data_IF_321053829428
#
_entry.id   IF_321053829428
#
_cell.length_a   1.000
_cell.length_b   1.000
_cell.length_c   1.000
_cell.angle_alpha   90.00
_cell.angle_beta   90.00
_cell.angle_gamma   90.00
#
_symmetry.space_group_name_H-M   'P 1'
#
loop_
_entity.id
_entity.type
_entity.pdbx_description
1 polymer ?
#
# COMPACT_ATOMS: atom_id res chain seq x y z
N UNK A 1 13.61 -7.66 4.08
CA UNK A 1 13.97 -9.42 3.74
C UNK A 1 12.38 -10.15 3.03
N UNK A 2 11.39 -9.86 3.22
CA UNK A 2 10.63 -10.64 2.65
C UNK A 2 9.79 -10.11 1.70
N UNK A 3 9.83 -8.75 1.97
CA UNK A 3 10.14 -7.71 0.43
C UNK A 3 10.96 -7.36 -0.60
N UNK A 4 11.95 -8.67 -0.42
CA UNK A 4 12.95 -8.62 -1.19
C UNK A 4 14.20 -6.90 -1.08
N UNK A 5 14.13 -6.01 -0.19
CA UNK A 5 14.85 -4.97 0.21
C UNK A 5 15.89 -5.45 0.73
N UNK A 6 16.19 -6.17 1.77
CA UNK A 6 17.62 -6.76 2.23
C UNK A 6 17.48 -8.49 2.36
N UNK A 7 18.94 -8.78 1.55
CA UNK A 7 19.12 -10.07 1.58
C UNK A 7 18.89 -10.68 3.40
N UNK A 8 18.65 -11.86 3.69
CA UNK A 8 18.99 -12.60 4.80
C UNK A 8 20.85 -13.50 4.98
N UNK A 9 21.05 -13.14 6.29
CA UNK A 9 22.04 -13.20 6.62
C UNK A 9 22.41 -14.52 6.45
N UNK A 10 21.42 -15.90 6.38
CA UNK A 10 21.41 -16.73 6.22
C UNK A 10 19.71 -16.99 6.44
N UNK A 11 19.55 -18.92 6.29
CA UNK A 11 18.66 -19.34 6.09
C UNK A 11 18.09 -18.93 4.42
N UNK A 12 16.48 -19.82 4.58
CA UNK A 12 15.57 -19.62 3.17
C UNK A 12 14.55 -19.25 3.76
N UNK A 13 14.11 -17.84 2.82
CA UNK A 13 12.45 -17.28 2.98
C UNK A 13 11.40 -17.44 1.66
N UNK A 14 10.73 -18.08 1.20
CA UNK A 14 9.44 -18.29 -0.04
C UNK A 14 8.39 -17.25 0.58
N UNK A 15 7.62 -16.78 -0.65
CA UNK A 15 6.90 -15.98 -0.50
C UNK A 15 6.19 -16.55 -2.05
N UNK A 16 4.82 -16.89 -1.76
CA UNK A 16 4.20 -17.39 -2.80
C UNK A 16 5.09 -18.82 -3.50
N UNK A 17 5.72 -19.68 -2.95
CA UNK A 17 6.89 -20.88 -3.26
C UNK A 17 8.24 -19.89 -4.57
N UNK A 18 8.08 -18.93 -4.23
CA UNK A 18 9.80 -18.24 -4.81
C UNK A 18 10.49 -17.99 -3.70
N UNK A 19 11.38 -18.01 -4.36
CA UNK A 19 13.10 -17.96 -2.84
C UNK A 19 13.01 -16.25 -3.40
N UNK A 20 13.46 -15.46 -1.60
CA UNK A 20 13.07 -14.01 -1.93
C UNK A 20 14.83 -13.55 -2.41
N UNK A 21 15.78 -14.63 -2.50
CA UNK A 21 16.67 -13.89 -3.30
C UNK A 21 17.04 -14.50 -4.55
N UNK A 22 16.55 -16.20 -4.79
CA UNK A 22 16.83 -16.30 -5.95
C UNK A 22 15.94 -16.11 -7.10
N UNK A 23 14.79 -15.69 -6.62
CA UNK A 23 13.62 -14.92 -7.38
C UNK A 23 12.82 -13.39 -7.15
N UNK A 24 13.67 -12.90 -7.11
CA UNK A 24 13.34 -11.95 -6.05
C UNK A 24 12.36 -10.98 -7.41
N UNK A 25 12.44 -10.83 -8.32
CA UNK A 25 11.67 -10.43 -9.37
C UNK A 25 10.33 -10.90 -9.35
N UNK A 26 10.17 -12.12 -9.53
CA UNK A 26 8.75 -12.94 -9.08
C UNK A 26 8.03 -12.60 -8.27
N UNK A 27 9.11 -12.47 -6.80
CA UNK A 27 8.27 -12.44 -5.70
C UNK A 27 8.08 -10.47 -5.60
N UNK A 28 8.61 -9.44 -6.00
CA UNK A 28 8.51 -7.84 -6.45
C UNK A 28 7.11 -7.71 -7.33
N UNK A 29 6.83 -8.65 -8.06
CA UNK A 29 5.41 -8.55 -8.90
C UNK A 29 4.35 -8.68 -8.01
N UNK A 30 4.70 -9.79 -7.60
CA UNK A 30 3.26 -10.02 -6.42
C UNK A 30 3.51 -9.11 -4.83
N UNK A 31 4.25 -8.57 -4.83
CA UNK A 31 4.29 -7.67 -2.85
C UNK A 31 4.32 -6.67 -3.58
N UNK A 32 3.62 -5.78 -2.72
CA UNK A 32 3.95 -4.56 -2.56
C UNK A 32 4.14 -3.96 -1.20
N UNK A 33 4.65 -2.72 -0.70
CA UNK A 33 5.30 -2.70 0.54
C UNK A 33 5.27 -0.95 1.15
N UNK A 34 3.84 -0.35 1.55
CA UNK A 34 4.16 0.50 2.00
C UNK A 34 4.61 1.32 3.32
N UNK A 35 5.80 1.85 3.25
CA UNK A 35 7.03 2.11 4.29
C UNK A 35 6.37 3.79 4.90
N UNK A 36 7.73 3.84 5.37
CA UNK A 36 7.44 5.13 6.12
C UNK A 36 8.05 6.34 5.04
N UNK A 37 8.83 5.89 4.04
CA UNK A 37 9.16 6.87 3.12
C UNK A 37 7.90 7.06 2.31
N UNK A 38 7.27 8.53 1.40
CA UNK A 38 6.32 8.86 0.58
C UNK A 38 6.69 8.42 -0.66
N UNK A 39 6.00 7.39 -1.73
CA UNK A 39 5.78 7.00 -2.89
C UNK A 39 5.36 7.65 -3.77
N UNK A 40 5.06 8.83 -3.42
CA UNK A 40 4.56 9.94 -4.01
C UNK A 40 5.27 11.10 -4.28
N UNK A 41 5.08 11.50 -4.96
CA UNK A 41 6.04 13.59 -5.81
C UNK A 41 4.97 14.30 -5.37
N UNK A 42 5.43 15.03 -4.61
CA UNK A 42 5.18 16.22 -4.25
C UNK A 42 4.76 17.54 -4.67
N UNK A 43 5.16 17.59 -6.40
CA UNK A 43 5.54 18.27 -7.25
C UNK A 43 4.19 18.04 -8.38
N UNK A 44 3.62 16.87 -8.34
CA UNK A 44 2.78 16.14 -8.57
C UNK A 44 1.21 16.47 -8.16
N UNK A 45 0.16 16.09 -8.82
CA UNK A 45 -1.34 15.95 -7.50
C UNK A 45 -1.44 14.54 -7.56
N UNK A 46 -2.53 14.10 -7.09
CA UNK A 46 -2.82 12.86 -6.20
C UNK A 46 -3.12 11.96 -7.80
N UNK A 47 -3.94 12.79 -8.89
CA UNK A 47 -4.12 11.93 -9.59
C UNK A 47 -2.71 11.39 -10.80
N UNK A 48 -1.71 12.52 -11.04
CA UNK A 48 -0.91 12.50 -11.57
C UNK A 48 -0.08 10.86 -11.06
N UNK A 49 0.08 11.19 -9.35
CA UNK A 49 1.18 10.33 -8.94
C UNK A 49 0.28 9.01 -8.96
N UNK A 50 -0.91 8.68 -9.37
CA UNK A 50 -1.69 7.33 -9.08
C UNK A 50 -1.34 6.59 -10.68
N UNK A 51 -1.46 7.69 -11.66
CA UNK A 51 -1.52 7.49 -13.13
C UNK A 51 -0.06 6.51 -13.75
N UNK A 52 0.81 7.66 -12.78
CA UNK A 52 2.57 7.37 -13.13
C UNK A 52 3.02 6.45 -12.72
N UNK A 53 2.54 5.86 -11.34
CA UNK A 53 3.06 4.72 -10.94
C UNK A 53 2.18 3.71 -11.73
N UNK A 54 0.81 3.69 -11.72
CA UNK A 54 0.11 2.63 -12.70
C UNK A 54 0.94 2.45 -14.01
N UNK A 55 1.01 3.09 -14.62
CA UNK A 55 2.36 3.24 -15.84
C UNK A 55 3.82 2.59 -16.10
N UNK A 56 4.22 2.95 -14.96
CA UNK A 56 5.45 1.94 -14.42
C UNK A 56 5.14 0.39 -14.27
N UNK A 57 3.98 0.53 -13.32
CA UNK A 57 3.56 -0.86 -13.02
C UNK A 57 2.82 -1.58 -14.63
N UNK A 58 2.99 -1.13 -15.74
CA UNK A 58 3.00 -1.68 -16.63
C UNK A 58 1.10 -2.03 -17.30
N UNK A 59 0.48 -0.80 -16.82
CA UNK A 59 -0.69 -0.85 -17.06
C UNK A 59 -1.09 0.40 -18.20
N UNK A 60 -2.00 -0.07 -19.27
CA UNK A 60 -2.51 1.15 -20.07
C UNK A 60 -2.37 2.37 -19.62
N UNK A 61 -2.75 3.46 -20.58
CA UNK A 61 -3.09 4.62 -20.04
C UNK A 61 -4.54 4.64 -19.74
N UNK A 62 -5.24 4.17 -20.35
CA UNK A 62 -6.89 4.36 -20.33
C UNK A 62 -6.96 3.30 -18.85
N UNK A 63 -5.94 2.30 -18.27
CA UNK A 63 -6.52 1.37 -17.32
C UNK A 63 -5.84 2.44 -16.13
N UNK A 64 -4.63 2.74 -16.12
CA UNK A 64 -3.92 3.24 -15.32
C UNK A 64 -4.96 4.64 -14.66
N UNK A 65 -5.19 5.86 -15.74
CA UNK A 65 -6.37 6.50 -15.02
C UNK A 65 -8.09 5.98 -14.70
N UNK A 66 -8.29 4.98 -15.17
CA UNK A 66 -9.75 4.12 -14.30
C UNK A 66 -9.33 3.99 -12.94
N UNK A 67 -8.15 3.21 -12.74
CA UNK A 67 -7.86 2.57 -11.39
C UNK A 67 -7.59 3.96 -10.76
N UNK A 68 -6.93 5.17 -11.04
CA UNK A 68 -6.25 6.19 -10.23
C UNK A 68 -7.62 7.37 -9.70
N UNK A 69 -8.91 7.09 -10.56
CA UNK A 69 -10.29 7.46 -10.06
C UNK A 69 -10.78 6.40 -9.14
N UNK A 70 -10.80 5.49 -9.61
CA UNK A 70 -10.99 4.70 -7.96
C UNK A 70 -10.63 4.81 -7.17
N UNK A 71 -9.57 4.69 -6.99
CA UNK A 71 -8.31 4.80 -5.85
C UNK A 71 -8.81 5.84 -4.93
N UNK A 72 -8.81 7.55 -5.80
CA UNK A 72 -8.68 8.71 -5.38
C UNK A 72 -10.42 8.56 -4.36
N UNK A 73 -11.29 7.86 -5.34
CA UNK A 73 -12.61 7.85 -4.78
C UNK A 73 -12.63 7.10 -3.14
N UNK A 74 -12.37 6.03 -3.56
CA UNK A 74 -12.24 4.90 -2.24
C UNK A 74 -11.30 5.03 -1.60
N UNK A 75 -10.20 5.96 -1.31
CA UNK A 75 -9.38 6.73 0.00
C UNK A 75 -10.23 8.54 0.30
N UNK A 76 -11.12 8.57 -0.35
CA UNK A 76 -11.87 10.06 -0.18
C UNK A 76 -11.01 11.03 -0.26
N UNK A 77 -9.92 11.07 -1.35
CA UNK A 77 -9.63 11.61 -2.11
C UNK A 77 -9.90 12.33 -3.71
N UNK A 78 -11.19 11.79 -4.11
CA UNK A 78 -11.78 12.92 -4.93
C UNK A 78 -11.68 14.17 -5.49
N UNK A 79 -11.91 15.44 -4.31
CA UNK A 79 -12.20 16.38 -4.36
C UNK A 79 -10.58 16.94 -4.40
N UNK A 80 -9.89 16.29 -3.73
CA UNK A 80 -8.67 16.78 -3.94
C UNK A 80 -7.75 16.07 -4.92
N UNK A 81 -8.04 15.48 -5.96
CA UNK A 81 -7.56 14.51 -6.87
C UNK A 81 -6.65 15.29 -7.89
N UNK A 82 -6.88 16.61 -8.20
CA UNK A 82 -6.18 17.53 -9.20
C UNK A 82 -5.56 18.56 -8.48
N UNK A 83 -5.33 18.86 -7.20
CA UNK A 83 -4.18 19.38 -6.10
C UNK A 83 -3.43 18.74 -5.93
N UNK A 84 -1.89 19.70 -6.00
CA UNK A 84 -0.53 19.19 -5.19
C UNK A 84 -0.16 18.66 -3.96
N UNK A 85 0.41 17.52 -4.09
CA UNK A 85 0.75 16.47 -3.04
C UNK A 85 1.21 17.14 -2.20
N UNK A 86 2.07 18.01 -2.53
CA UNK A 86 2.37 19.21 -1.12
C UNK A 86 1.64 20.57 -0.17
N UNK A 87 0.22 20.41 -1.26
CA UNK A 87 -0.99 20.54 -0.38
C UNK A 87 -2.21 20.12 0.41
N UNK A 88 -1.72 18.88 0.63
CA UNK A 88 -1.86 17.92 1.22
C UNK A 88 -1.98 17.87 2.69
N UNK A 89 -3.31 17.63 4.04
CA UNK A 89 -2.69 17.47 5.16
C UNK A 89 -1.69 15.98 5.21
N UNK A 90 -1.44 16.00 6.22
CA UNK A 90 -0.84 14.45 6.57
C UNK A 90 -1.63 13.55 6.81
N UNK A 91 -2.73 13.09 6.59
CA UNK A 91 -3.75 12.24 6.95
C UNK A 91 -3.91 12.21 5.03
N UNK A 92 -4.36 13.24 4.78
CA UNK A 92 -4.48 13.41 2.62
C UNK A 92 -3.34 12.50 2.17
N UNK A 93 -2.22 12.61 2.74
CA UNK A 93 -0.45 12.24 2.03
C UNK A 93 -0.95 10.49 2.34
N UNK A 94 -0.59 10.57 3.91
CA UNK A 94 -1.02 9.16 4.52
C UNK A 94 -2.00 7.96 3.37
N UNK A 95 -3.46 8.67 3.06
CA UNK A 95 -4.22 8.03 2.27
C UNK A 95 -3.53 7.46 0.75
N UNK A 96 -3.44 8.60 0.30
CA UNK A 96 -2.32 9.11 -0.94
C UNK A 96 -0.73 7.40 -1.27
N UNK A 97 -0.64 7.61 -0.05
CA UNK A 97 0.74 6.84 -0.40
C UNK A 97 0.20 4.81 -0.26
N UNK A 98 -0.65 4.99 0.60
CA UNK A 98 -1.56 3.40 0.90
C UNK A 98 -2.25 3.34 -0.04
N UNK A 99 -2.80 4.09 -1.09
CA UNK A 99 -3.43 4.12 -2.37
C UNK A 99 -2.17 3.86 -3.46
N UNK A 100 -1.28 4.36 -3.95
CA UNK A 100 0.06 4.44 -4.26
C UNK A 100 0.38 3.03 -4.23
N UNK A 101 0.41 2.32 -3.14
CA UNK A 101 1.09 0.69 -3.01
C UNK A 101 -0.02 -0.13 -3.40
N UNK A 102 -1.07 0.50 -4.05
CA UNK A 102 -1.90 -0.56 -4.85
C UNK A 102 -2.53 -0.42 -5.57
N UNK A 103 -2.27 0.69 -6.44
CA UNK A 103 -2.58 0.43 -7.58
C UNK A 103 -2.53 -0.49 -8.89
N UNK A 104 -1.68 -1.22 -8.24
CA UNK A 104 -1.95 -2.74 -9.05
C UNK A 104 -2.30 -3.31 -7.85
N UNK A 105 -3.53 -4.35 -7.67
CA UNK A 105 -3.67 -5.26 -6.15
C UNK A 105 -2.61 -6.30 -6.40
N UNK A 106 -1.85 -6.45 -4.88
CA UNK A 106 -0.38 -7.34 -4.91
C UNK A 106 -1.36 -8.40 -4.05
N UNK A 107 -0.41 -9.46 -4.32
CA UNK A 107 -1.10 -10.92 -3.76
C UNK A 107 -0.58 -10.72 -2.13
N UNK A 108 0.37 -10.11 -1.55
CA UNK A 108 0.99 -9.82 -0.63
C UNK A 108 0.92 -8.32 -0.32
N UNK A 109 0.72 -7.74 0.75
CA UNK A 109 0.68 -6.52 0.96
C UNK A 109 1.38 -6.60 2.45
N UNK A 110 2.46 -5.39 2.65
CA UNK A 110 3.26 -5.14 3.74
C UNK A 110 2.96 -4.01 3.88
N UNK A 111 2.79 -3.17 5.23
CA UNK A 111 2.15 -2.10 5.68
C UNK A 111 2.70 -1.94 6.89
N UNK A 112 3.60 -0.74 6.60
CA UNK A 112 4.40 -0.36 8.14
C UNK A 112 3.45 0.74 8.72
N UNK A 113 2.66 0.74 10.09
CA UNK A 113 2.59 1.45 10.86
C UNK A 113 1.11 2.22 9.91
N UNK A 114 0.02 2.38 9.01
CA UNK A 114 -0.43 2.29 7.87
C UNK A 114 -1.20 3.27 8.85
N UNK A 115 -1.60 3.52 9.61
CA UNK A 115 -2.40 4.79 10.55
C UNK A 115 -1.97 5.64 11.61
N UNK A 116 -0.38 5.42 11.79
CA UNK A 116 0.29 6.36 12.18
C UNK A 116 -0.17 7.66 12.22
N UNK A 117 -0.42 8.81 12.80
CA UNK A 117 -1.25 10.40 12.85
C UNK A 117 -1.91 9.98 11.89
N UNK A 118 -3.13 9.50 11.88
CA UNK A 118 -4.18 10.04 11.01
C UNK A 118 -5.24 9.81 12.40
N UNK A 119 -5.96 10.57 12.17
CA UNK A 119 -7.86 11.04 12.59
C UNK A 119 -8.15 9.42 12.50
N UNK A 120 -9.36 9.16 13.14
CA UNK A 120 -10.24 8.33 13.62
C UNK A 120 -11.03 8.01 12.44
N UNK A 121 -11.05 9.01 12.03
CA UNK A 121 -12.10 9.02 10.53
C UNK A 121 -11.15 8.53 9.51
N UNK A 122 -10.27 8.62 9.18
CA UNK A 122 -9.03 8.36 8.59
C UNK A 122 -8.05 7.44 8.62
N UNK A 123 -8.15 6.97 9.82
CA UNK A 123 -8.00 5.49 10.25
C UNK A 123 -8.87 4.20 9.84
N UNK A 124 -10.39 4.97 9.98
CA UNK A 124 -11.07 3.91 9.57
C UNK A 124 -11.35 3.63 7.70
N UNK A 125 -10.83 4.55 7.09
CA UNK A 125 -11.13 4.44 5.72
C UNK A 125 -9.91 3.23 5.42
N UNK A 126 -8.98 3.75 6.26
CA UNK A 126 -7.37 2.64 5.87
C UNK A 126 -7.73 1.26 5.77
N UNK A 127 -7.94 1.27 7.07
CA UNK A 127 -8.80 -0.14 7.36
C UNK A 127 -10.10 -0.82 6.93
N UNK A 128 -11.19 -0.27 6.38
CA UNK A 128 -12.20 -0.55 5.58
C UNK A 128 -11.29 -0.89 4.19
N UNK A 129 -10.24 -0.26 3.48
CA UNK A 129 -10.15 -0.72 2.21
C UNK A 129 -8.69 -2.09 2.47
N UNK A 130 -7.83 -2.04 3.74
CA UNK A 130 -7.40 -3.14 3.63
C UNK A 130 -8.42 -4.63 3.86
N UNK A 131 -9.60 -4.24 4.33
CA UNK A 131 -10.19 -5.34 4.71
C UNK A 131 -11.33 -6.21 2.73
N UNK A 132 -11.47 -4.88 2.59
CA UNK A 132 -11.68 -5.34 0.95
C UNK A 132 -10.95 -5.60 -0.05
N UNK A 133 -9.47 -5.69 0.11
CA UNK A 133 -8.55 -6.26 -0.56
C UNK A 133 -8.37 -7.72 -0.29
N UNK A 134 -7.90 -7.67 1.25
CA UNK A 134 -7.83 -9.23 2.09
C UNK A 134 -9.22 -10.13 1.35
N UNK A 135 -10.47 -9.74 1.62
CA UNK A 135 -11.57 -10.14 1.02
C UNK A 135 -11.51 -10.90 -0.32
N UNK A 136 -10.98 -9.91 -1.13
CA UNK A 136 -10.14 -10.08 -2.57
C UNK A 136 -9.24 -11.01 -2.55
N UNK A 137 -8.76 -11.66 -1.61
CA UNK A 137 -8.08 -12.89 -1.58
C UNK A 137 -6.42 -12.30 -1.81
N UNK A 138 -5.84 -11.25 -1.52
CA UNK A 138 -4.90 -10.21 -0.88
C UNK A 138 -4.89 -10.43 0.87
N UNK A 139 -3.30 -11.09 0.95
CA UNK A 139 -2.89 -11.02 2.34
C UNK A 139 -2.23 -10.09 2.40
N UNK A 140 -2.51 -9.56 4.21
CA UNK A 140 -2.14 -8.22 4.27
C UNK A 140 -0.99 -8.69 5.48
N UNK A 141 0.57 -8.24 5.61
CA UNK A 141 1.07 -8.29 6.70
C UNK A 141 1.65 -6.55 7.06
N UNK A 142 0.70 -6.52 8.53
CA UNK A 142 0.86 -5.41 9.01
C UNK A 142 1.73 -5.18 10.67
N UNK A 143 2.40 -3.84 10.65
CA UNK A 143 2.91 -4.06 11.73
C UNK A 143 2.12 -2.78 12.53
N UNK A 144 1.73 -2.87 13.61
CA UNK A 144 1.18 -1.56 14.52
C UNK A 144 1.84 -1.39 16.35
N UNK A 145 2.18 -0.30 16.20
CA UNK A 145 2.04 -0.05 17.25
C UNK A 145 0.77 -0.16 18.67
N UNK A 146 -0.21 -0.26 17.67
CA UNK A 146 -1.51 -0.18 18.28
C UNK A 146 -2.12 -2.01 18.75
N UNK A 147 -1.83 -2.80 20.14
CA UNK A 147 -2.38 -3.80 20.59
C UNK A 147 -4.36 -3.55 19.79
N UNK A 148 -4.66 -2.98 19.95
CA UNK A 148 -6.06 -2.99 19.55
C UNK A 148 -6.24 -3.25 18.33
N UNK A 149 -5.49 -2.61 17.19
CA UNK A 149 -5.44 -2.64 15.96
C UNK A 149 -5.36 -4.14 15.44
N UNK A 150 -4.43 -4.91 16.49
CA UNK A 150 -3.83 -6.34 16.02
C UNK A 150 -4.96 -7.11 15.94
N UNK A 151 -5.69 -7.16 17.31
CA UNK A 151 -6.54 -7.85 17.89
C UNK A 151 -7.87 -8.11 17.23
N UNK A 152 -8.70 -6.58 16.53
CA UNK A 152 -9.81 -6.37 16.24
C UNK A 152 -9.56 -6.87 14.68
N UNK A 153 -8.65 -7.02 13.97
CA UNK A 153 -8.54 -6.64 12.55
C UNK A 153 -7.57 -7.92 11.90
N UNK A 154 -6.78 -8.39 12.51
CA UNK A 154 -6.27 -9.63 11.98
C UNK A 154 -6.76 -11.11 12.28
N UNK A 155 -6.88 -11.83 11.17
CA UNK A 155 -6.88 -13.25 11.80
C UNK A 155 -5.89 -13.79 12.11
N UNK A 156 -4.97 -13.49 12.18
CA UNK A 156 -3.04 -14.28 13.18
C UNK A 156 -2.74 -12.97 13.31
N UNK A 157 -2.34 -12.68 14.97
CA UNK A 157 -1.51 -11.81 15.35
C UNK A 157 -0.52 -12.69 16.30
N UNK A 158 0.95 -11.76 15.83
CA UNK A 158 1.75 -12.11 16.21
C UNK A 158 2.55 -10.66 17.49
N UNK A 159 3.30 -10.92 18.60
CA UNK A 159 3.82 -10.50 19.32
C UNK A 159 5.11 -10.08 19.53
N UNK A 160 6.04 -9.32 19.39
CA UNK A 160 7.25 -9.10 18.97
C UNK A 160 8.02 -8.29 20.16
#
# INVERSE_FOLDING_TARGET
MLATVTRPDAGTALVFGHDVVRDADAVRQRVSLTGQFSSVDDDLTGRENLILLGRLLGYSRRLARARAAELLASFGLADAADRLVKTYSGGMRRRLDVAAGIVVTPDLLFLDEPTTGLDPVSRNQVWDIVRTLAAGGTTALLTTQYPDEADRRSSRSAFI
#
